data_IF_158557147014
#
_entry.id   IF_158557147014
#
_cell.length_a   1.000
_cell.length_b   1.000
_cell.length_c   1.000
_cell.angle_alpha   90.00
_cell.angle_beta   90.00
_cell.angle_gamma   90.00
#
_symmetry.space_group_name_H-M   'P 1'
#
loop_
_entity.id
_entity.type
_entity.pdbx_description
1 polymer ?
#
# COMPACT_ATOMS: atom_id res chain seq x y z
N UNK A 1 -3.68 10.74 -31.67
CA UNK A 1 -4.02 10.35 -30.63
C UNK A 1 -4.10 11.82 -29.97
N UNK A 2 -3.16 12.97 -29.89
CA UNK A 2 -3.10 13.93 -29.27
C UNK A 2 -4.70 15.05 -29.53
N UNK A 3 -4.63 14.84 -30.82
CA UNK A 3 -6.26 15.69 -31.35
C UNK A 3 -8.02 15.09 -29.99
N UNK A 4 -7.71 14.62 -30.18
CA UNK A 4 -9.18 14.15 -28.63
C UNK A 4 -8.34 14.85 -27.56
N UNK A 5 -7.67 14.65 -27.37
CA UNK A 5 -7.09 16.29 -25.79
C UNK A 5 -6.97 17.37 -26.24
N UNK A 6 -6.64 17.57 -27.41
CA UNK A 6 -6.95 18.97 -27.71
C UNK A 6 -8.52 19.55 -27.94
N UNK A 7 -8.96 18.76 -28.01
CA UNK A 7 -10.86 19.15 -28.14
C UNK A 7 -11.35 19.18 -26.79
N UNK A 8 -10.38 18.53 -25.59
CA UNK A 8 -11.11 18.82 -23.87
C UNK A 8 -10.08 19.40 -23.41
N UNK A 9 -9.48 20.18 -23.82
CA UNK A 9 -8.50 21.16 -23.42
C UNK A 9 -7.40 20.26 -22.85
N UNK A 10 -6.60 19.66 -23.19
CA UNK A 10 -5.47 18.81 -22.61
C UNK A 10 -4.31 19.74 -22.92
N UNK A 11 -3.54 19.42 -21.87
CA UNK A 11 -1.80 19.86 -22.30
C UNK A 11 -0.89 19.50 -22.74
N UNK A 12 -1.06 18.02 -23.18
CA UNK A 12 0.04 16.77 -23.72
C UNK A 12 0.32 17.38 -24.79
N UNK A 13 1.49 17.30 -24.95
CA UNK A 13 2.27 17.84 -26.43
C UNK A 13 3.13 16.70 -27.37
N UNK A 14 3.36 16.73 -28.27
CA UNK A 14 4.16 15.82 -29.20
C UNK A 14 5.63 15.14 -28.67
N UNK A 15 6.25 16.55 -28.07
CA UNK A 15 7.37 16.65 -27.21
C UNK A 15 7.50 15.60 -26.08
N UNK A 16 6.11 15.63 -25.57
CA UNK A 16 6.15 15.05 -24.06
C UNK A 16 6.06 13.72 -24.08
N UNK A 17 5.63 13.18 -25.43
CA UNK A 17 5.48 11.99 -25.68
C UNK A 17 7.25 10.81 -26.11
N UNK A 18 7.43 11.99 -27.21
CA UNK A 18 8.90 11.87 -27.75
C UNK A 18 10.29 12.07 -26.78
N UNK A 19 9.69 12.58 -25.73
CA UNK A 19 10.58 12.83 -24.69
C UNK A 19 10.64 11.57 -23.42
N UNK A 20 9.45 10.62 -23.23
CA UNK A 20 8.92 10.26 -22.70
C UNK A 20 9.92 9.19 -22.41
N UNK A 21 10.51 8.42 -21.03
CA UNK A 21 11.49 7.10 -20.72
C UNK A 21 10.90 6.33 -20.30
N UNK A 22 11.21 4.94 -19.80
CA UNK A 22 10.70 4.13 -18.73
C UNK A 22 12.00 4.22 -17.74
N UNK A 23 11.80 4.57 -16.68
CA UNK A 23 12.59 4.73 -15.63
C UNK A 23 13.26 3.30 -15.33
N UNK A 24 14.30 2.97 -15.47
CA UNK A 24 15.33 1.29 -14.97
C UNK A 24 15.53 1.79 -13.49
N UNK A 25 15.36 1.16 -12.58
CA UNK A 25 16.17 1.23 -11.22
C UNK A 25 17.08 0.34 -10.66
N UNK A 26 18.01 0.71 -10.57
CA UNK A 26 18.96 -0.30 -10.25
C UNK A 26 18.89 -0.98 -9.12
N UNK A 27 19.10 -2.30 -8.89
CA UNK A 27 19.34 -3.06 -7.76
C UNK A 27 19.68 -2.14 -6.92
N UNK A 28 20.62 -1.23 -6.50
CA UNK A 28 21.00 -0.46 -5.60
C UNK A 28 20.16 0.62 -4.98
N UNK A 29 18.97 0.96 -5.80
CA UNK A 29 18.27 1.95 -5.85
C UNK A 29 16.95 0.93 -4.95
N UNK A 30 16.91 -0.04 -5.67
CA UNK A 30 15.29 -1.04 -4.58
C UNK A 30 15.45 -0.85 -3.48
N UNK A 31 14.70 0.01 -2.49
CA UNK A 31 14.67 -0.17 -1.33
C UNK A 31 13.57 -1.68 -0.95
N UNK A 32 15.26 -2.17 0.24
CA UNK A 32 15.06 -3.35 0.79
C UNK A 32 14.56 -3.33 2.41
N UNK A 33 13.27 -4.29 2.92
CA UNK A 33 13.21 -4.51 3.99
C UNK A 33 14.11 -5.91 4.68
N UNK A 34 14.42 -6.04 5.81
CA UNK A 34 14.86 -6.81 6.08
C UNK A 34 13.81 -7.45 7.30
N UNK A 35 13.19 -8.47 7.30
CA UNK A 35 12.52 -9.23 8.32
C UNK A 35 12.98 -10.41 9.02
N UNK A 36 12.27 -10.42 10.19
CA UNK A 36 13.24 -11.90 11.44
C UNK A 36 12.84 -13.16 10.05
N UNK A 37 13.77 -14.31 10.25
CA UNK A 37 13.83 -15.10 10.04
C UNK A 37 14.94 -15.31 8.92
N UNK A 38 15.14 -14.48 8.06
CA UNK A 38 16.24 -14.17 7.05
C UNK A 38 15.03 -13.89 5.79
N UNK A 39 13.83 -13.45 5.91
CA UNK A 39 12.89 -12.74 4.63
C UNK A 39 13.39 -11.51 4.74
N UNK A 40 13.51 -11.11 3.07
CA UNK A 40 13.31 -9.76 2.81
C UNK A 40 12.44 -9.09 1.81
N UNK A 41 12.24 -8.42 1.86
CA UNK A 41 10.69 -7.54 1.15
C UNK A 41 11.53 -6.34 -0.11
N UNK A 42 11.19 -6.69 -0.92
CA UNK A 42 11.52 -5.22 -2.17
C UNK A 42 10.54 -5.23 -2.75
N UNK A 43 10.26 -3.73 -3.30
CA UNK A 43 9.28 -2.90 -4.10
C UNK A 43 10.37 -1.87 -4.94
N UNK A 44 9.15 -1.06 -5.57
CA UNK A 44 10.04 -0.06 -6.18
C UNK A 44 10.04 1.15 -5.35
N UNK A 45 10.69 1.81 -5.48
CA UNK A 45 11.09 3.23 -4.78
C UNK A 45 10.00 4.47 -4.99
N UNK A 46 10.08 5.29 -4.27
CA UNK A 46 8.89 6.06 -4.73
C UNK A 46 9.08 6.60 -6.23
N UNK A 47 7.86 7.35 -6.69
CA UNK A 47 6.82 7.23 -6.36
C UNK A 47 5.60 6.32 -6.03
N UNK A 48 6.50 5.14 -5.75
CA UNK A 48 5.27 3.97 -5.58
C UNK A 48 5.15 3.85 -3.64
N UNK A 49 4.20 3.70 -3.52
CA UNK A 49 4.62 3.45 -2.20
C UNK A 49 4.84 1.86 -1.71
N UNK A 50 5.17 1.13 -2.08
CA UNK A 50 6.05 0.20 -1.59
C UNK A 50 6.85 0.05 -0.47
N UNK A 51 7.38 1.12 -0.29
CA UNK A 51 8.38 1.31 1.16
C UNK A 51 6.83 1.42 1.91
N UNK A 52 6.21 2.08 2.08
CA UNK A 52 4.51 2.05 2.94
C UNK A 52 4.35 1.06 3.20
N UNK A 53 3.89 0.20 2.26
CA UNK A 53 3.89 -1.56 2.73
C UNK A 53 4.72 -2.52 3.60
N UNK A 54 5.96 -2.10 2.70
CA UNK A 54 6.72 -2.81 3.78
C UNK A 54 7.26 -2.22 5.16
N UNK A 55 6.76 -0.78 5.39
CA UNK A 55 6.90 -0.47 6.78
C UNK A 55 6.16 -0.66 7.83
N UNK A 56 5.15 -1.10 7.01
CA UNK A 56 3.71 -2.17 7.97
C UNK A 56 3.93 -3.22 8.17
N UNK A 57 4.78 -4.11 7.46
CA UNK A 57 4.79 -5.08 7.19
C UNK A 57 6.72 -5.67 8.67
N UNK A 58 7.04 -4.52 8.29
CA UNK A 58 8.37 -4.38 9.27
C UNK A 58 8.06 -4.35 10.71
N UNK A 59 7.25 -3.54 11.28
CA UNK A 59 6.42 -2.99 12.39
C UNK A 59 5.54 -4.46 12.94
N UNK A 60 4.75 -5.49 11.67
CA UNK A 60 4.26 -6.15 12.52
C UNK A 60 5.14 -7.60 12.72
N UNK A 61 6.22 -7.51 12.01
CA UNK A 61 7.35 -8.57 12.25
C UNK A 61 8.46 -8.92 13.25
N UNK A 62 7.76 -7.24 13.98
CA UNK A 62 8.85 -7.29 15.87
C UNK A 62 7.68 -7.68 16.47
N UNK A 63 6.60 -8.21 16.30
CA UNK A 63 5.28 -8.77 16.98
C UNK A 63 5.37 -9.92 17.35
N UNK A 64 4.89 -10.64 18.44
CA UNK A 64 3.98 -12.35 18.38
C UNK A 64 3.09 -12.49 18.62
N UNK A 65 2.05 -13.22 17.96
CA UNK A 65 0.66 -13.25 18.45
C UNK A 65 0.77 -14.86 18.20
N UNK A 66 -0.22 -15.12 19.77
CA UNK A 66 -0.55 -16.47 19.84
C UNK A 66 -2.15 -16.64 18.99
N UNK A 67 -2.47 -16.77 18.25
CA UNK A 67 -3.65 -16.81 17.64
C UNK A 67 -4.57 -17.91 17.62
N UNK A 68 -4.52 -18.32 18.69
CA UNK A 68 -5.61 -19.33 19.64
C UNK A 68 -5.66 -18.44 20.49
N UNK A 69 -5.07 -17.41 20.77
CA UNK A 69 -6.19 -16.27 22.01
C UNK A 69 -6.82 -15.13 21.49
N UNK A 70 -7.66 -15.35 22.05
CA UNK A 70 -8.82 -13.94 21.03
C UNK A 70 -8.08 -12.89 21.66
N UNK A 71 -7.47 -12.45 22.95
CA UNK A 71 -6.84 -11.18 23.27
C UNK A 71 -5.58 -10.95 22.40
N UNK A 72 -4.62 -11.74 21.66
CA UNK A 72 -3.75 -11.53 20.81
C UNK A 72 -4.18 -11.35 19.14
N UNK A 73 -5.64 -11.32 19.06
CA UNK A 73 -6.30 -11.24 18.11
C UNK A 73 -6.49 -9.54 17.96
N UNK A 74 -7.25 -9.15 18.84
CA UNK A 74 -7.39 -7.63 19.03
C UNK A 74 -6.48 -6.92 19.02
N UNK A 75 -5.29 -7.47 19.82
CA UNK A 75 -4.05 -6.82 19.83
C UNK A 75 -3.07 -7.00 18.29
N UNK A 76 -3.60 -8.15 17.90
CA UNK A 76 -2.39 -8.19 16.01
C UNK A 76 -3.65 -6.98 15.10
N UNK A 77 -4.84 -6.97 15.10
CA UNK A 77 -5.75 -6.35 14.37
C UNK A 77 -5.05 -4.35 14.92
N UNK A 78 -5.40 -4.27 16.24
CA UNK A 78 -4.91 -3.23 16.70
C UNK A 78 -4.02 -2.57 15.98
N UNK A 79 -2.45 -3.57 16.52
CA UNK A 79 -1.03 -2.97 15.82
C UNK A 79 -1.19 -2.76 14.54
N UNK A 80 -1.82 -3.43 13.78
CA UNK A 80 -1.72 -3.31 12.09
C UNK A 80 -2.59 -1.96 11.77
N UNK A 81 -3.55 -1.34 12.39
CA UNK A 81 -4.26 -0.46 12.11
C UNK A 81 -3.06 0.61 12.76
N UNK A 82 -2.35 0.75 13.99
CA UNK A 82 -1.81 2.06 14.40
C UNK A 82 -0.33 1.63 13.38
N UNK A 83 0.05 0.70 13.33
CA UNK A 83 1.43 0.69 12.10
C UNK A 83 0.95 1.52 10.64
N UNK A 84 0.01 0.98 10.36
CA UNK A 84 -0.71 1.75 8.95
C UNK A 84 -0.84 3.13 9.40
N UNK A 85 -1.81 4.33 10.63
CA UNK A 85 -1.45 5.15 10.89
C UNK A 85 -0.33 5.98 10.41
N UNK A 86 0.82 5.42 10.85
CA UNK A 86 2.26 5.91 10.80
C UNK A 86 2.58 5.68 9.50
N UNK A 87 2.75 4.37 9.23
CA UNK A 87 2.97 4.48 7.54
C UNK A 87 2.55 5.54 6.66
N UNK A 88 1.54 5.60 6.74
CA UNK A 88 0.33 6.60 5.42
C UNK A 88 1.13 8.26 5.89
N UNK A 89 1.50 8.34 7.51
CA UNK A 89 1.95 9.66 7.97
C UNK A 89 3.19 9.96 7.42
N UNK A 90 4.31 8.89 7.23
CA UNK A 90 5.31 8.77 6.34
C UNK A 90 5.43 8.95 4.48
N UNK A 91 3.89 8.56 4.35
CA UNK A 91 4.12 8.35 2.95
C UNK A 91 3.37 9.61 2.31
N UNK A 92 2.70 10.76 3.45
CA UNK A 92 3.12 12.17 2.59
C UNK A 92 3.91 13.03 2.58
N UNK A 93 4.89 12.66 3.16
CA UNK A 93 6.23 13.25 2.91
C UNK A 93 7.01 12.36 1.27
N UNK A 94 6.75 11.03 0.60
CA UNK A 94 7.20 10.92 -0.21
C UNK A 94 6.91 11.46 -2.03
N UNK A 95 6.93 11.01 -2.42
CA UNK A 95 7.44 12.01 -4.25
C UNK A 95 8.29 11.25 -4.93
N UNK A 96 8.12 12.06 -6.01
CA UNK A 96 8.85 12.09 -6.80
C UNK A 96 10.43 12.66 -6.49
N UNK A 97 11.10 10.92 -6.93
CA UNK A 97 12.81 11.71 -5.87
C UNK A 97 13.51 12.78 -6.85
N UNK A 98 12.97 12.72 -8.43
CA UNK A 98 13.77 13.75 -9.07
C UNK A 98 13.19 15.04 -8.74
N UNK A 99 12.01 15.18 -8.09
CA UNK A 99 11.55 16.54 -7.49
C UNK A 99 11.94 16.69 -5.97
N UNK A 100 11.68 15.45 -5.53
CA UNK A 100 12.15 15.36 -3.96
C UNK A 100 13.11 14.58 -3.56
N UNK A 101 14.43 15.89 -2.90
CA UNK A 101 15.12 14.79 -3.04
C UNK A 101 15.83 13.64 -2.41
N UNK A 102 15.09 13.79 -1.03
CA UNK A 102 15.15 13.18 0.32
C UNK A 102 14.07 12.18 0.18
N UNK A 103 12.88 12.03 -0.84
CA UNK A 103 12.05 11.17 -1.12
C UNK A 103 12.59 9.73 -0.90
N UNK A 104 13.80 9.02 -1.49
CA UNK A 104 14.44 7.83 -1.31
C UNK A 104 14.83 7.36 -0.35
N UNK A 105 15.29 8.43 0.68
CA UNK A 105 15.88 8.27 2.10
C UNK A 105 14.99 8.35 3.20
N UNK A 106 13.88 8.87 2.90
CA UNK A 106 12.42 8.96 3.74
C UNK A 106 12.20 7.30 3.47
N UNK A 107 11.81 7.07 2.62
CA UNK A 107 11.39 5.49 2.20
C UNK A 107 11.93 4.60 2.48
N UNK A 108 13.28 4.42 2.48
CA UNK A 108 14.33 3.58 3.06
C UNK A 108 14.06 3.27 4.81
N UNK A 109 13.95 4.76 5.23
CA UNK A 109 14.05 4.76 6.71
C UNK A 109 12.55 5.13 7.52
N UNK A 110 12.07 5.02 6.72
CA UNK A 110 10.23 4.53 7.24
C UNK A 110 10.33 3.23 8.32
N UNK A 111 10.32 3.78 9.31
CA UNK A 111 10.70 3.27 10.84
C UNK A 111 9.07 4.08 12.01
N UNK A 112 8.32 2.83 12.37
CA UNK A 112 7.90 3.07 13.51
C UNK A 112 8.80 2.40 14.63
N UNK A 113 8.83 3.27 15.88
CA UNK A 113 9.51 2.57 16.92
C UNK A 113 8.41 2.09 17.64
N UNK A 114 8.19 1.08 17.35
CA UNK A 114 7.42 -0.22 18.63
C UNK A 114 6.60 0.40 19.56
N UNK A 115 7.40 0.98 20.43
CA UNK A 115 7.43 1.57 21.76
C UNK A 115 6.31 2.90 21.51
N UNK A 116 5.91 3.37 20.17
CA UNK A 116 4.95 4.69 20.01
C UNK A 116 3.67 3.98 19.60
N UNK A 117 3.40 2.54 19.02
CA UNK A 117 2.52 1.68 18.95
C UNK A 117 1.87 1.40 20.96
N UNK A 118 1.18 2.43 20.95
CA UNK A 118 0.48 1.87 22.82
C UNK A 118 -0.91 1.05 22.43
N UNK A 119 -1.94 0.63 23.93
CA UNK A 119 -2.82 0.10 23.61
C UNK A 119 -4.07 1.07 23.55
N UNK A 120 -3.28 2.61 23.15
CA UNK A 120 -4.64 3.31 22.97
C UNK A 120 -4.42 4.25 21.19
N UNK A 121 -5.45 4.79 21.10
CA UNK A 121 -5.30 5.47 19.74
C UNK A 121 -5.15 6.90 19.61
N UNK A 122 -4.25 7.55 18.82
CA UNK A 122 -4.20 8.86 19.56
C UNK A 122 -4.65 9.80 18.50
N UNK A 123 -4.53 10.69 18.33
CA UNK A 123 -4.68 12.11 17.72
C UNK A 123 -4.31 12.32 16.74
N UNK A 124 -4.52 12.80 15.32
CA UNK A 124 -3.71 12.86 14.19
C UNK A 124 -1.96 13.28 13.86
N UNK A 125 -2.19 14.21 15.01
CA UNK A 125 -1.13 15.05 15.51
C UNK A 125 0.39 13.79 15.71
N UNK A 126 0.17 12.61 16.95
CA UNK A 126 1.27 12.08 17.23
C UNK A 126 1.53 11.39 16.47
N UNK A 127 0.31 10.63 15.26
CA UNK A 127 1.44 10.03 14.21
C UNK A 127 2.30 11.38 12.94
N UNK A 128 1.76 12.34 13.28
CA UNK A 128 2.90 13.32 11.82
C UNK A 128 2.74 13.17 10.57
N UNK A 129 3.62 13.57 9.86
CA UNK A 129 2.83 13.75 8.32
C UNK A 129 2.79 15.06 7.88
N UNK A 130 2.77 15.23 6.74
CA UNK A 130 2.50 16.84 5.99
C UNK A 130 1.23 16.68 4.73
N UNK A 131 -0.52 16.82 5.20
CA UNK A 131 -1.32 16.20 5.02
C UNK A 131 -1.72 16.44 3.53
N UNK A 132 -2.47 15.60 3.13
CA UNK A 132 -3.54 15.11 2.10
C UNK A 132 -3.92 13.84 2.43
N UNK A 133 -5.53 13.54 2.35
CA UNK A 133 -5.73 12.20 2.33
C UNK A 133 -5.15 11.67 1.20
N UNK A 134 -4.87 10.16 0.70
CA UNK A 134 -4.63 9.75 -0.39
C UNK A 134 -5.98 9.90 -1.40
N UNK A 135 -5.78 9.81 -2.29
CA UNK A 135 -7.11 9.72 -3.36
C UNK A 135 -8.00 8.87 -3.53
N UNK A 136 -9.13 8.98 -3.70
CA UNK A 136 -9.72 7.72 -4.10
C UNK A 136 -9.63 7.33 -5.61
N UNK A 137 -8.92 5.77 -5.74
CA UNK A 137 -8.76 5.55 -7.13
C UNK A 137 -9.30 4.08 -7.29
N UNK A 138 -9.47 3.62 -8.33
CA UNK A 138 -10.45 2.12 -8.68
C UNK A 138 -9.87 1.93 -10.25
N UNK A 139 -9.57 2.41 -10.85
CA UNK A 139 -9.16 1.73 -12.05
C UNK A 139 -7.43 0.91 -12.43
N UNK A 140 -7.26 0.56 -10.90
CA UNK A 140 -5.80 -0.45 -11.11
C UNK A 140 -5.68 -2.04 -11.14
N UNK A 141 -5.08 -2.64 -11.83
CA UNK A 141 -4.77 -3.86 -11.75
C UNK A 141 -3.57 -4.45 -11.43
N UNK A 142 -3.61 -5.84 -10.78
CA UNK A 142 -2.38 -6.66 -10.23
C UNK A 142 -2.39 -7.34 -10.95
N UNK A 143 -1.28 -8.43 -11.06
CA UNK A 143 -0.70 -9.56 -11.66
C UNK A 143 0.56 -10.19 -11.04
N UNK A 144 0.05 -11.27 -10.62
CA UNK A 144 1.52 -11.79 -9.89
C UNK A 144 2.27 -13.03 -10.60
N UNK A 145 3.53 -13.34 -10.92
CA UNK A 145 3.29 -14.51 -11.95
C UNK A 145 5.08 -14.94 -10.68
N UNK A 146 4.99 -16.44 -10.22
CA UNK A 146 6.36 -16.95 -10.45
C UNK A 146 6.51 -18.45 -11.22
N UNK A 147 7.71 -18.71 -11.37
CA UNK A 147 7.74 -19.93 -12.71
C UNK A 147 8.47 -20.73 -11.68
N UNK A 148 8.83 -22.20 -12.17
CA UNK A 148 9.56 -23.34 -11.91
C UNK A 148 10.99 -22.71 -11.66
N UNK A 149 11.36 -22.06 -13.41
CA UNK A 149 12.63 -21.09 -12.54
C UNK A 149 13.58 -20.66 -11.11
N UNK A 150 12.35 -20.33 -10.61
CA UNK A 150 12.28 -19.15 -9.23
C UNK A 150 12.51 -17.94 -9.79
N UNK A 151 12.36 -17.66 -10.96
CA UNK A 151 12.07 -16.22 -11.32
C UNK A 151 10.66 -15.38 -10.76
N UNK A 152 10.24 -14.28 -10.00
CA UNK A 152 9.38 -13.48 -9.62
C UNK A 152 8.89 -12.50 -9.96
N UNK A 153 7.38 -12.07 -10.26
CA UNK A 153 7.67 -10.55 -11.16
C UNK A 153 6.10 -10.35 -10.09
N UNK A 154 6.03 -8.97 -9.73
CA UNK A 154 4.67 -8.33 -9.71
C UNK A 154 4.30 -7.30 -9.57
N UNK A 155 3.46 -7.21 -10.58
CA UNK A 155 3.38 -5.88 -11.86
C UNK A 155 1.66 -5.35 -11.06
N UNK A 156 2.12 -3.83 -11.24
CA UNK A 156 0.70 -3.39 -11.18
C UNK A 156 0.75 -2.11 -11.94
N UNK A 157 -0.52 -2.05 -12.65
CA UNK A 157 -0.64 -1.04 -13.67
C UNK A 157 -2.29 -0.19 -13.64
N UNK A 158 -2.55 0.64 -13.90
CA UNK A 158 -3.72 1.30 -13.78
C UNK A 158 -3.47 2.46 -14.76
N UNK A 159 -4.81 3.29 -14.65
CA UNK A 159 -5.21 4.57 -15.76
C UNK A 159 -5.59 5.22 -15.04
N UNK A 160 -5.51 4.46 -13.40
CA UNK A 160 -6.27 6.05 -12.19
C UNK A 160 -7.55 5.46 -11.87
N UNK A 161 -8.55 6.28 -12.49
CA UNK A 161 -9.93 5.89 -12.08
C UNK A 161 -10.37 4.74 -12.92
N UNK A 162 -11.74 4.14 -12.36
CA UNK A 162 -12.43 3.90 -13.85
C UNK A 162 -12.67 4.67 -15.22
N UNK A 163 -12.18 3.61 -16.32
CA UNK A 163 -12.26 4.44 -17.22
C UNK A 163 -11.24 5.71 -17.37
N UNK A 164 -10.34 5.95 -16.75
CA UNK A 164 -9.22 7.18 -16.24
C UNK A 164 -9.90 8.09 -16.22
N UNK A 165 -9.26 9.34 -17.96
CA UNK A 165 -9.92 10.51 -17.90
C UNK A 165 -11.40 10.45 -19.22
N UNK A 166 -11.80 8.98 -18.90
CA UNK A 166 -13.18 9.08 -19.66
C UNK A 166 -13.01 9.63 -21.37
N UNK A 167 -11.92 9.72 -21.83
CA UNK A 167 -11.32 10.55 -23.01
C UNK A 167 -10.35 9.38 -23.75
N UNK A 168 -11.29 8.78 -24.68
CA UNK A 168 -10.72 8.23 -25.75
C UNK A 168 -10.30 8.88 -27.52
N UNK A 169 -8.76 8.34 -27.54
CA UNK A 169 -8.01 8.51 -29.02
C UNK A 169 -9.06 8.36 -30.01
N UNK A 170 -9.82 8.62 -30.93
CA UNK A 170 -10.30 8.77 -31.81
C UNK A 170 -9.86 8.15 -33.10
N UNK A 171 -8.69 8.73 -32.80
CA UNK A 171 -7.64 7.66 -34.07
C UNK A 171 -7.01 6.48 -34.09
N UNK A 172 -7.47 6.08 -32.50
CA UNK A 172 -6.42 4.83 -31.72
C UNK A 172 -7.05 3.54 -30.92
N UNK A 173 -8.16 4.24 -30.38
CA UNK A 173 -9.21 3.61 -29.81
C UNK A 173 -8.44 3.59 -28.22
N UNK A 174 -7.62 3.65 -28.48
CA UNK A 174 -6.93 4.02 -26.61
C UNK A 174 -7.45 4.93 -25.50
N UNK A 175 -7.68 4.75 -24.91
CA UNK A 175 -8.25 5.14 -23.48
C UNK A 175 -6.90 6.47 -22.45
N UNK A 176 -7.33 7.83 -22.54
CA UNK A 176 -5.95 8.27 -21.39
C UNK A 176 -6.59 7.96 -20.18
N UNK A 177 -5.71 7.72 -19.48
CA UNK A 177 -5.83 7.42 -17.85
C UNK A 177 -6.39 9.09 -17.10
N UNK A 178 -6.17 9.28 -16.27
CA UNK A 178 -6.67 10.40 -15.61
C UNK A 178 -5.51 10.56 -14.16
N UNK A 179 -4.32 10.31 -14.30
CA UNK A 179 -3.05 9.76 -13.31
C UNK A 179 -3.17 11.07 -12.22
N UNK A 180 -2.71 12.40 -13.18
CA UNK A 180 -2.36 13.40 -12.94
C UNK A 180 -3.46 14.09 -11.43
N UNK A 181 -4.40 13.57 -11.67
CA UNK A 181 -5.63 13.18 -9.87
C UNK A 181 -4.76 12.88 -9.25
N UNK A 182 -4.05 12.14 -8.80
CA UNK A 182 -2.96 11.44 -7.72
C UNK A 182 -2.31 12.73 -7.21
N UNK A 183 -2.32 13.90 -8.16
CA UNK A 183 -1.20 15.58 -7.90
C UNK A 183 -1.85 16.22 -6.64
N UNK A 184 -1.87 16.06 -5.18
CA UNK A 184 -1.47 17.39 -4.71
C UNK A 184 -2.05 19.05 -5.09
N UNK A 185 -2.90 19.86 -5.20
CA UNK A 185 -3.09 21.10 -5.42
C UNK A 185 -2.94 22.47 -4.35
N UNK A 186 -1.57 23.10 -4.97
CA UNK A 186 -1.84 24.01 -3.62
C UNK A 186 -3.06 25.08 -3.26
N UNK A 187 -2.94 24.98 -2.34
CA UNK A 187 -4.19 25.87 -1.33
C UNK A 187 -5.33 25.26 -1.69
N UNK A 188 -5.44 24.02 -2.09
CA UNK A 188 -6.82 23.12 -2.48
C UNK A 188 -6.77 21.89 -1.41
N UNK A 189 -7.51 22.27 -0.26
CA UNK A 189 -7.85 20.99 0.68
C UNK A 189 -8.68 20.03 -0.11
N UNK A 190 -8.60 18.64 0.19
CA UNK A 190 -9.60 17.22 -0.40
C UNK A 190 -11.05 17.85 -0.04
N UNK A 191 -11.86 16.80 -0.26
CA UNK A 191 -13.25 17.64 0.34
C UNK A 191 -13.48 17.10 1.90
N UNK A 192 -12.44 16.41 2.49
CA UNK A 192 -12.91 16.52 3.96
C UNK A 192 -12.00 17.72 4.49
N UNK A 193 -11.38 18.53 3.72
CA UNK A 193 -10.58 19.92 4.65
C UNK A 193 -9.51 19.38 4.69
N UNK A 194 -8.49 18.49 4.72
CA UNK A 194 -7.35 17.91 4.78
C UNK A 194 -6.25 18.65 3.73
N UNK A 195 -5.17 19.70 4.23
CA UNK A 195 -4.18 20.52 3.15
C UNK A 195 -3.65 19.31 2.57
N UNK A 196 -2.68 19.79 1.56
CA UNK A 196 -2.41 19.28 0.12
C UNK A 196 -0.90 19.01 0.70
N UNK A 197 -1.00 18.08 0.51
CA UNK A 197 0.67 17.21 0.84
C UNK A 197 2.10 18.39 -0.86
N UNK A 198 2.77 19.40 0.59
CA UNK A 198 3.91 19.73 -0.46
C UNK A 198 4.73 18.63 -1.22
N UNK A 199 5.29 18.07 -1.35
CA UNK A 199 5.94 16.67 -1.53
C UNK A 199 5.36 16.66 -3.35
N UNK A 200 4.22 16.05 -2.73
CA UNK A 200 3.22 15.56 -3.81
C UNK A 200 3.07 17.14 -4.75
N UNK A 201 2.99 18.35 -4.94
CA UNK A 201 2.38 19.45 -5.33
C UNK A 201 3.14 19.63 -7.25
N UNK A 202 1.98 19.10 -8.01
CA UNK A 202 2.06 19.32 -9.20
C UNK A 202 3.11 20.20 -9.86
N UNK A 203 4.02 19.71 -10.53
CA UNK A 203 4.82 20.18 -11.52
C UNK A 203 5.11 19.44 -13.04
N UNK A 204 5.64 20.49 -14.13
CA UNK A 204 5.62 20.13 -15.09
C UNK A 204 7.00 18.93 -14.95
N UNK A 205 6.92 17.87 -15.72
CA UNK A 205 8.31 16.78 -15.99
C UNK A 205 8.00 15.36 -14.45
N UNK A 206 7.41 15.96 -13.41
CA UNK A 206 7.10 15.50 -12.28
C UNK A 206 6.17 14.51 -12.78
N UNK A 207 6.30 13.39 -11.80
CA UNK A 207 5.33 12.19 -11.51
C UNK A 207 4.88 11.75 -10.42
N UNK A 208 3.51 11.80 -10.53
CA UNK A 208 2.32 11.70 -9.05
C UNK A 208 2.80 10.84 -8.19
N UNK A 209 2.65 10.81 -7.06
CA UNK A 209 3.38 9.74 -5.69
C UNK A 209 1.96 8.95 -5.98
N UNK A 210 2.35 7.58 -6.10
CA UNK A 210 0.82 6.42 -6.13
C UNK A 210 0.80 5.67 -5.16
N UNK A 211 -0.43 4.83 -4.56
CA UNK A 211 -0.78 4.23 -3.83
C UNK A 211 -0.04 2.61 -4.19
N UNK A 212 0.02 2.25 -5.39
CA UNK A 212 0.61 1.19 -5.86
C UNK A 212 1.99 0.39 -5.06
N UNK A 213 1.48 -0.67 -4.76
CA UNK A 213 2.72 -0.98 -3.58
C UNK A 213 2.94 -2.90 -4.17
N UNK A 214 3.37 -3.05 -5.49
CA UNK A 214 3.62 -4.45 -6.11
C UNK A 214 5.49 -4.70 -4.88
N UNK A 215 4.91 -5.52 -3.94
CA UNK A 215 6.29 -6.49 -3.56
C UNK A 215 6.24 -7.53 -3.84
N UNK A 216 7.91 -8.20 -3.71
CA UNK A 216 8.47 -9.77 -3.19
C UNK A 216 9.22 -9.53 -1.93
N UNK A 217 8.72 -10.77 -1.28
CA UNK A 217 8.94 -11.30 -0.42
C UNK A 217 9.72 -12.43 -0.55
N UNK A 218 11.11 -12.66 0.24
CA UNK A 218 11.93 -14.18 -0.68
C UNK A 218 12.38 -14.48 0.85
N UNK A 219 13.38 -15.08 1.20
CA UNK A 219 13.89 -15.88 2.06
C UNK A 219 15.16 -15.37 1.92
N UNK A 220 16.30 -14.81 1.99
CA UNK A 220 17.79 -14.64 1.78
C UNK A 220 18.53 -16.13 2.29
N UNK A 221 17.91 -16.54 3.20
CA UNK A 221 18.84 -18.32 3.68
C UNK A 221 18.20 -19.04 2.43
N UNK A 222 19.43 -19.56 1.74
CA UNK A 222 19.92 -20.53 0.81
C UNK A 222 20.08 -21.83 1.26
N UNK A 223 18.98 -21.97 2.11
CA UNK A 223 19.11 -23.69 2.88
C UNK A 223 18.44 -24.34 1.75
N UNK A 224 19.31 -25.58 0.64
CA UNK A 224 18.19 -26.53 -0.10
C UNK A 224 17.98 -27.20 0.15
N UNK A 225 17.24 -27.85 1.38
CA UNK A 225 16.06 -28.13 2.46
C UNK A 225 14.90 -27.13 2.48
N UNK A 226 14.87 -25.87 2.64
CA UNK A 226 14.18 -25.06 2.52
C UNK A 226 13.51 -24.94 1.31
N UNK A 227 12.54 -24.52 0.83
CA UNK A 227 11.84 -24.35 -0.43
C UNK A 227 11.91 -23.12 -0.27
N UNK A 228 12.02 -22.24 -1.45
CA UNK A 228 12.46 -20.59 -1.12
C UNK A 228 11.55 -20.03 -0.96
N UNK A 229 10.89 -19.47 -0.15
CA UNK A 229 9.26 -18.98 0.02
C UNK A 229 9.41 -18.01 -0.87
N UNK A 230 8.64 -17.33 -2.14
CA UNK A 230 8.54 -16.17 -2.47
C UNK A 230 7.03 -15.96 -2.42
N UNK A 231 6.68 -14.59 -1.80
CA UNK A 231 5.76 -14.10 -2.32
C UNK A 231 5.70 -13.09 -2.89
N UNK A 232 4.92 -13.27 -4.54
CA UNK A 232 5.10 -11.79 -4.82
C UNK A 232 3.33 -11.16 -5.16
N UNK A 233 2.71 -10.33 -4.74
CA UNK A 233 2.07 -9.73 -4.09
C UNK A 233 1.62 -8.13 -4.46
N UNK A 234 0.43 -7.49 -4.31
CA UNK A 234 0.01 -6.47 -4.92
C UNK A 234 -1.72 -6.73 -5.29
N UNK A 235 -1.97 -5.42 -5.80
CA UNK A 235 -3.35 -5.43 -5.53
C UNK A 235 -3.93 -3.74 -6.13
N UNK A 236 -5.14 -3.67 -6.17
CA UNK A 236 -6.16 -2.55 -6.55
C UNK A 236 -6.91 -2.04 -5.55
N UNK A 237 -7.45 -0.68 -5.38
CA UNK A 237 -7.99 0.21 -4.97
C UNK A 237 -7.74 1.50 -4.38
N UNK A 238 -6.91 2.08 -4.85
CA UNK A 238 -6.15 3.16 -4.52
C UNK A 238 -5.32 3.05 -3.04
N UNK A 239 -5.77 3.79 -2.40
CA UNK A 239 -5.09 4.27 -1.11
C UNK A 239 -4.96 3.07 -0.27
N UNK A 240 -6.09 1.74 -0.15
CA UNK A 240 -6.43 1.03 0.04
C UNK A 240 -5.14 -0.29 0.19
N UNK A 241 -4.78 -0.27 -1.69
CA UNK A 241 -4.07 -0.63 -1.54
C UNK A 241 -2.25 -1.17 -1.00
N UNK A 242 -2.24 -0.07 -0.14
CA UNK A 242 -0.87 -0.37 0.63
C UNK A 242 -1.73 -1.44 2.19
N UNK A 243 -2.75 -1.02 2.79
CA UNK A 243 -2.76 -1.95 3.63
C UNK A 243 -3.20 -3.16 3.45
N UNK A 244 -4.00 -3.05 2.28
CA UNK A 244 -4.56 -4.32 1.23
C UNK A 244 -3.63 -5.71 1.24
N UNK A 245 -2.34 -5.16 0.83
CA UNK A 245 -1.16 -5.79 0.27
C UNK A 245 -0.59 -6.50 2.03
N UNK A 246 -0.46 -5.11 2.55
CA UNK A 246 0.32 -5.36 4.04
C UNK A 246 -0.77 -6.70 4.92
N UNK A 247 -1.62 -6.41 4.36
CA UNK A 247 -2.83 -6.99 5.22
C UNK A 247 -2.63 -9.00 4.94
N UNK A 248 -2.64 -8.73 3.09
CA UNK A 248 -2.58 -10.35 2.26
C UNK A 248 -0.97 -11.03 3.13
N UNK A 249 -0.17 -10.46 2.51
CA UNK A 249 1.23 -10.60 3.32
C UNK A 249 1.53 -11.01 5.03
N UNK A 250 0.45 -10.42 5.95
CA UNK A 250 0.43 -11.12 7.45
C UNK A 250 -0.68 -12.34 7.36
N UNK A 251 -1.76 -11.97 6.77
CA UNK A 251 -2.01 -13.71 6.81
C UNK A 251 -1.67 -14.48 6.06
N UNK A 252 -0.81 -14.30 4.91
CA UNK A 252 -0.09 -15.48 4.57
C UNK A 252 1.24 -16.05 5.17
N UNK A 253 2.22 -14.90 5.55
CA UNK A 253 3.44 -15.53 6.30
C UNK A 253 3.88 -15.36 7.59
N UNK A 254 2.55 -14.39 8.53
CA UNK A 254 2.40 -14.48 10.07
C UNK A 254 1.41 -15.33 10.27
N UNK A 255 0.05 -15.48 9.73
CA UNK A 255 -0.73 -16.26 10.44
C UNK A 255 -1.15 -17.84 9.54
N UNK A 256 0.47 -17.45 8.52
CA UNK A 256 0.44 -19.30 7.81
C UNK A 256 -1.09 -19.26 7.25
N UNK A 257 -1.72 -18.72 6.83
CA UNK A 257 -3.07 -19.08 5.72
C UNK A 257 -2.10 -19.03 4.56
N UNK A 258 -2.90 -20.01 3.61
CA UNK A 258 -2.41 -20.38 2.16
C UNK A 258 -3.12 -18.78 1.25
N UNK A 259 -2.31 -18.70 -0.29
CA UNK A 259 -2.48 -17.58 -0.06
C UNK A 259 -4.51 -17.49 -0.73
N UNK A 260 -4.97 -18.72 -1.17
CA UNK A 260 -6.46 -18.04 -1.35
C UNK A 260 -7.07 -18.09 0.45
N UNK A 261 -6.69 -18.46 0.97
CA UNK A 261 -7.16 -17.70 2.28
C UNK A 261 -6.68 -16.46 2.64
N UNK A 262 -5.91 -16.04 2.55
CA UNK A 262 -5.26 -14.71 2.81
C UNK A 262 -5.88 -13.42 1.97
N UNK A 263 -5.67 -14.07 0.44
CA UNK A 263 -6.52 -13.15 -0.47
C UNK A 263 -8.29 -13.20 -0.24
N UNK A 264 -8.75 -14.42 0.32
CA UNK A 264 -10.34 -14.07 0.60
C UNK A 264 -10.70 -13.21 2.25
N UNK A 265 -9.05 -13.35 3.04
CA UNK A 265 -9.65 -13.10 4.49
C UNK A 265 -9.98 -11.57 4.45
N UNK A 266 -10.77 -11.02 5.38
CA UNK A 266 -11.37 -9.57 5.46
C UNK A 266 -10.28 -8.53 5.88
N UNK A 267 -10.70 -7.21 5.52
CA UNK A 267 -10.00 -6.35 5.16
C UNK A 267 -10.40 -5.51 6.42
N UNK A 268 -9.07 -4.87 6.86
CA UNK A 268 -9.11 -3.72 7.57
C UNK A 268 -7.98 -2.11 6.79
N UNK A 269 -8.75 -1.13 7.31
CA UNK A 269 -8.46 -0.14 6.17
C UNK A 269 -8.24 1.28 7.02
N UNK A 270 -7.18 1.55 7.35
CA UNK A 270 -6.62 3.12 7.84
C UNK A 270 -5.65 3.45 7.20
N UNK A 271 -5.64 4.83 6.97
CA UNK A 271 -4.88 5.42 6.48
C UNK A 271 -4.74 6.97 6.84
N UNK A 272 -4.85 7.31 8.04
CA UNK A 272 -4.38 8.47 8.65
C UNK A 272 -5.57 9.38 9.17
N UNK A 273 -5.93 9.71 7.89
CA UNK A 273 -7.12 10.74 7.66
C UNK A 273 -7.93 10.66 6.22
N UNK A 274 -9.23 10.31 6.41
CA UNK A 274 -9.65 10.59 7.85
C UNK A 274 -9.55 9.34 8.46
N UNK A 275 -9.84 9.61 9.76
CA UNK A 275 -9.12 9.04 10.95
C UNK A 275 -10.41 8.22 11.60
N UNK A 276 -10.55 7.06 10.39
CA UNK A 276 -11.66 6.45 10.26
C UNK A 276 -10.84 5.03 9.97
N UNK A 277 -11.32 3.88 10.78
CA UNK A 277 -11.11 2.46 10.62
C UNK A 277 -12.12 1.88 9.65
N UNK A 278 -11.95 1.21 8.18
CA UNK A 278 -13.21 0.75 7.58
C UNK A 278 -12.75 -0.48 7.12
N UNK A 279 -14.01 -1.50 7.23
CA UNK A 279 -13.46 -3.37 7.42
C UNK A 279 -14.61 -3.57 6.11
N UNK A 280 -14.25 -4.47 5.97
CA UNK A 280 -15.30 -5.92 4.88
C UNK A 280 -16.14 -6.02 5.41
N UNK A 281 -17.32 -6.05 5.15
CA UNK A 281 -18.96 -6.63 5.53
C UNK A 281 -18.47 -8.36 6.46
N UNK A 282 -17.91 -8.97 5.69
CA UNK A 282 -17.57 -10.10 6.45
C UNK A 282 -16.39 -10.46 7.49
N UNK A 283 -16.17 -8.55 7.96
CA UNK A 283 -15.35 -8.99 8.86
C UNK A 283 -16.01 -9.62 10.32
N UNK A 284 -14.99 -10.14 11.45
CA UNK A 284 -15.71 -10.98 11.96
C UNK A 284 -16.12 -9.64 13.28
N UNK A 285 -17.79 -9.63 13.51
CA UNK A 285 -18.31 -9.02 14.80
C UNK A 285 -18.11 -9.19 15.73
N UNK A 286 -17.53 -10.30 16.17
CA UNK A 286 -17.30 -10.99 17.33
C UNK A 286 -16.30 -12.54 17.28
N UNK A 287 -15.12 -12.54 17.62
CA UNK A 287 -14.25 -13.82 17.31
C UNK A 287 -14.62 -14.81 18.04
N UNK A 288 -15.01 -15.89 17.79
CA UNK A 288 -15.47 -17.28 18.54
C UNK A 288 -13.74 -17.38 19.77
N UNK A 289 -13.89 -17.47 20.92
CA UNK A 289 -12.83 -17.99 21.59
C UNK A 289 -12.40 -18.77 21.27
N UNK A 290 -11.49 -19.27 20.73
CA UNK A 290 -10.60 -20.79 19.80
C UNK A 290 -10.65 -21.65 20.97
N UNK A 291 -11.03 -21.74 22.37
CA UNK A 291 -10.79 -22.36 23.22
C UNK A 291 -12.21 -23.59 23.15
N UNK A 292 -13.34 -22.75 22.72
CA UNK A 292 -14.57 -23.19 23.10
C UNK A 292 -15.25 -23.93 21.53
N UNK A 293 -15.78 -25.56 22.31
CA UNK A 293 -15.73 -26.86 21.04
C UNK A 293 -17.31 -26.54 20.30
N UNK A 294 -18.21 -25.18 21.31
CA UNK A 294 -19.86 -25.27 20.77
C UNK A 294 -19.68 -24.16 20.47
N UNK A 295 -20.80 -23.55 19.37
CA UNK A 295 -20.86 -22.17 18.66
C UNK A 295 -21.64 -20.94 19.28
N UNK A 296 -22.42 -21.92 20.02
CA UNK A 296 -24.09 -21.11 20.85
C UNK A 296 -23.53 -20.19 22.26
N UNK A 297 -22.21 -20.22 22.87
CA UNK A 297 -21.92 -19.63 24.10
C UNK A 297 -21.07 -18.58 23.82
N UNK A 298 -20.41 -18.73 22.50
CA UNK A 298 -19.23 -17.84 22.19
C UNK A 298 -19.96 -15.79 21.64
N UNK A 299 -20.68 -15.95 21.83
CA UNK A 299 -21.35 -14.69 21.25
C UNK A 299 -21.39 -13.61 22.43
N UNK A 300 -20.61 -13.71 23.55
CA UNK A 300 -20.74 -12.46 24.82
C UNK A 300 -19.48 -12.32 24.99
N UNK A 301 -18.65 -12.03 24.17
CA UNK A 301 -16.90 -11.85 24.81
C UNK A 301 -16.55 -11.35 23.57
N UNK A 302 -17.55 -10.78 22.85
CA UNK A 302 -16.45 -10.01 21.57
C UNK A 302 -16.13 -8.29 22.27
N UNK A 303 -14.81 -8.56 21.86
CA UNK A 303 -13.83 -7.04 21.64
C UNK A 303 -14.77 -6.44 20.28
N UNK A 304 -16.01 -5.41 20.68
CA UNK A 304 -16.35 -4.67 19.78
C UNK A 304 -15.01 -3.61 18.90
N UNK A 305 -14.92 -3.72 17.55
CA UNK A 305 -14.29 -2.77 17.11
C UNK A 305 -14.97 -1.11 17.10
#
# INVERSE_FOLDING_TARGET
>A
MLFSLDLTGGILTKEDFASYRSVLIPSSEVIYTKLSNGRMICGPPPPSASAVTQAILSVMDGYKYNTKKIEDIGLLYHHFIESSKFAYAARSWLGDPAFVHNATDTARNITTNESLITDETHPDEYYGGSFLAPPTDHGTSHISVIDSAGNAVAVTSTINLYLGAAVTSSSTGILWNDEMDDFSSPGRPNYFGIPPSPANFIRPGKRPMSSQSPIIIFNTKADRKIKQQVLAVGGAGGSTIISGVAGVALHNLWLKANVKQAVDAPRLHNQLRPNVTMYEPNFPKVWPDPSCSVPTDCSQMGISL
#
